data_IF_881614178588
#
_entry.id   IF_881614178588
#
_cell.length_a   1.000
_cell.length_b   1.000
_cell.length_c   1.000
_cell.angle_alpha   90.00
_cell.angle_beta   90.00
_cell.angle_gamma   90.00
#
_symmetry.space_group_name_H-M   'P 1'
#
loop_
_entity.id
_entity.type
_entity.pdbx_description
1 polymer ?
#
# COMPACT_ATOMS: atom_id res chain seq x y z
N UNK A 1 -28.79 11.31 -7.35
CA UNK A 1 -27.00 12.68 -7.62
C UNK A 1 -27.24 13.12 -6.14
N UNK A 2 -26.10 13.27 -5.17
CA UNK A 2 -26.07 13.85 -4.18
C UNK A 2 -25.82 15.39 -4.49
N UNK A 3 -26.58 16.09 -4.20
CA UNK A 3 -26.22 17.84 -4.57
C UNK A 3 -25.90 18.22 -3.46
N UNK A 4 -24.88 19.25 -3.70
CA UNK A 4 -24.14 19.39 -1.92
C UNK A 4 -24.14 20.85 -2.06
N UNK A 5 -24.66 21.07 -0.98
CA UNK A 5 -24.07 22.51 -0.20
C UNK A 5 -23.29 23.17 0.14
N UNK A 6 -22.09 23.88 -0.36
CA UNK A 6 -20.87 24.00 0.25
C UNK A 6 -20.72 25.54 0.47
N UNK A 7 -20.07 25.13 2.43
CA UNK A 7 -19.87 26.17 2.69
C UNK A 7 -18.50 26.37 3.06
N UNK A 8 -18.01 27.69 3.13
CA UNK A 8 -16.61 27.99 3.15
C UNK A 8 -16.44 29.73 3.42
N UNK A 9 -15.14 30.17 4.83
CA UNK A 9 -14.70 31.24 4.48
C UNK A 9 -13.58 31.76 3.93
N UNK A 10 -13.29 30.60 3.48
CA UNK A 10 -11.76 30.95 2.78
C UNK A 10 -11.56 30.64 1.22
N UNK A 11 -10.32 30.25 0.56
CA UNK A 11 -10.02 29.54 -0.39
C UNK A 11 -10.97 28.67 -1.11
N UNK A 12 -11.38 27.59 -0.22
CA UNK A 12 -12.66 26.72 -0.45
C UNK A 12 -11.95 25.81 -0.92
N UNK A 13 -10.58 25.13 -0.86
CA UNK A 13 -9.61 24.27 -1.81
C UNK A 13 -10.22 22.84 -1.73
N UNK A 14 -10.93 22.21 -0.99
CA UNK A 14 -11.34 21.17 -0.69
C UNK A 14 -12.96 20.81 -1.31
N UNK A 15 -13.81 22.31 -1.55
CA UNK A 15 -14.99 22.20 -2.51
C UNK A 15 -15.00 21.89 -3.86
N UNK A 16 -13.62 22.91 -4.36
CA UNK A 16 -13.29 22.82 -5.67
C UNK A 16 -12.79 21.31 -5.65
N UNK A 17 -11.99 20.91 -5.01
CA UNK A 17 -11.48 19.34 -5.15
C UNK A 17 -12.63 18.40 -5.73
N UNK A 18 -14.13 18.44 -4.73
CA UNK A 18 -14.81 17.71 -4.77
C UNK A 18 -15.81 18.30 -6.18
N UNK A 19 -15.20 19.02 -6.38
CA UNK A 19 -16.04 19.65 -7.77
C UNK A 19 -15.57 19.31 -9.25
N UNK A 20 -14.14 19.29 -8.85
CA UNK A 20 -13.39 18.74 -10.35
C UNK A 20 -13.23 17.08 -10.36
N UNK A 21 -13.87 16.28 -8.78
CA UNK A 21 -13.65 15.09 -8.77
C UNK A 21 -15.28 14.11 -9.46
N UNK A 22 -16.17 14.97 -8.55
CA UNK A 22 -17.35 14.58 -8.93
C UNK A 22 -17.53 12.98 -8.08
N UNK A 23 -17.12 12.97 -6.55
CA UNK A 23 -17.16 11.76 -6.01
C UNK A 23 -17.72 11.11 -5.88
N UNK A 24 -18.63 9.60 -6.26
CA UNK A 24 -19.95 9.30 -6.28
C UNK A 24 -20.74 9.81 -7.15
N UNK A 25 -20.29 10.71 -8.28
CA UNK A 25 -20.94 11.23 -9.19
C UNK A 25 -21.88 12.46 -8.42
N UNK A 26 -21.63 13.06 -7.16
CA UNK A 26 -21.85 14.14 -6.54
C UNK A 26 -21.48 15.60 -7.19
N UNK A 27 -23.01 16.45 -6.89
CA UNK A 27 -22.81 17.62 -7.89
C UNK A 27 -22.81 18.79 -6.79
N UNK A 28 -22.34 19.88 -6.71
CA UNK A 28 -22.07 21.52 -6.03
C UNK A 28 -23.06 21.63 -7.15
N UNK A 29 -24.26 22.39 -5.84
CA UNK A 29 -25.86 22.68 -6.31
C UNK A 29 -25.13 24.40 -6.05
N UNK A 30 -24.64 24.88 -5.11
CA UNK A 30 -24.38 26.47 -4.31
C UNK A 30 -22.64 25.69 -3.61
N UNK A 31 -22.17 27.43 -3.62
CA UNK A 31 -21.39 27.37 -2.86
C UNK A 31 -21.44 28.85 -1.92
N UNK A 32 -21.57 28.69 -0.72
CA UNK A 32 -22.34 29.72 0.13
C UNK A 32 -21.18 30.61 0.78
N UNK A 33 -20.93 31.61 1.31
CA UNK A 33 -19.52 32.38 2.09
C UNK A 33 -20.19 33.03 3.13
N UNK A 34 -19.96 33.13 4.39
CA UNK A 34 -20.12 34.30 5.43
C UNK A 34 -19.20 35.81 4.93
N UNK A 35 -18.25 35.44 4.37
CA UNK A 35 -17.38 36.49 4.27
C UNK A 35 -17.44 37.18 2.66
N UNK A 36 -17.37 38.16 2.86
CA UNK A 36 -17.66 39.39 1.15
C UNK A 36 -16.44 38.92 0.45
N UNK A 37 -16.30 38.90 -0.82
CA UNK A 37 -14.98 38.22 -1.61
C UNK A 37 -14.04 37.06 -1.24
N UNK A 38 -14.58 36.58 -0.76
CA UNK A 38 -14.12 35.31 -0.17
C UNK A 38 -13.35 34.56 -1.38
N UNK A 39 -12.01 34.07 -1.38
CA UNK A 39 -11.44 33.46 -2.80
C UNK A 39 -11.75 32.32 -3.70
N UNK A 40 -12.79 31.36 -2.42
CA UNK A 40 -13.83 29.95 -3.06
C UNK A 40 -14.87 30.69 -4.31
N UNK A 41 -15.08 31.86 -4.41
CA UNK A 41 -16.37 32.73 -5.00
C UNK A 41 -16.34 32.88 -6.51
N UNK A 42 -14.92 33.17 -7.19
CA UNK A 42 -13.99 33.13 -8.67
C UNK A 42 -13.91 31.74 -8.54
N UNK A 43 -13.26 30.73 -7.74
CA UNK A 43 -12.73 29.45 -8.51
C UNK A 43 -14.31 28.64 -8.88
N UNK A 44 -15.58 28.92 -7.37
CA UNK A 44 -17.02 28.19 -8.36
C UNK A 44 -17.72 28.77 -8.80
N UNK A 45 -17.36 30.39 -9.49
CA UNK A 45 -18.22 30.61 -10.63
C UNK A 45 -17.16 30.38 -11.98
N UNK A 46 -16.24 30.21 -12.16
CA UNK A 46 -15.30 29.74 -13.02
C UNK A 46 -15.88 28.69 -13.42
N UNK A 47 -16.09 27.55 -12.79
CA UNK A 47 -17.10 26.17 -12.90
C UNK A 47 -18.39 26.22 -13.18
N UNK A 48 -19.10 27.39 -13.12
CA UNK A 48 -20.61 27.73 -13.13
C UNK A 48 -21.30 27.00 -12.74
N UNK A 49 -20.49 27.35 -10.51
CA UNK A 49 -21.35 26.86 -9.74
C UNK A 49 -21.86 27.84 -9.23
N UNK A 50 -23.40 27.78 -8.70
CA UNK A 50 -23.67 28.82 -8.28
C UNK A 50 -23.01 29.84 -6.98
N UNK A 51 -23.28 31.12 -6.69
CA UNK A 51 -22.77 31.23 -5.72
C UNK A 51 -23.59 32.45 -4.78
N UNK A 52 -23.46 32.31 -3.52
CA UNK A 52 -24.44 33.48 -2.44
C UNK A 52 -23.30 33.49 -1.56
N UNK A 53 -23.54 35.15 -0.81
CA UNK A 53 -22.81 35.45 0.25
C UNK A 53 -23.85 36.43 1.16
N UNK A 54 -23.53 35.34 2.50
CA UNK A 54 -24.62 36.17 3.70
C UNK A 54 -23.46 35.94 4.93
N UNK A 55 -23.15 37.47 4.71
CA UNK A 55 -22.33 38.23 5.94
C UNK A 55 -23.55 38.47 7.04
N UNK A 56 -22.79 38.23 8.27
CA UNK A 56 -23.08 38.82 9.78
C UNK A 56 -23.26 40.31 10.01
N UNK A 57 -23.89 41.06 10.44
CA UNK A 57 -24.10 41.94 10.77
C UNK A 57 -23.54 42.08 12.71
N UNK A 58 -22.96 42.95 13.14
CA UNK A 58 -22.43 43.28 14.12
C UNK A 58 -22.81 42.70 15.16
N UNK A 59 -23.85 43.17 15.36
CA UNK A 59 -24.93 43.21 16.46
C UNK A 59 -25.90 41.73 16.20
N UNK A 60 -25.82 41.01 15.14
CA UNK A 60 -26.87 40.09 14.79
C UNK A 60 -26.93 38.85 15.63
N UNK A 61 -27.71 37.97 16.07
CA UNK A 61 -27.22 37.16 16.74
C UNK A 61 -27.25 35.89 15.82
N UNK A 62 -26.57 34.33 16.11
CA UNK A 62 -25.61 33.92 15.86
C UNK A 62 -26.80 32.69 14.69
N UNK A 63 -28.18 32.39 15.42
CA UNK A 63 -29.66 31.83 15.35
C UNK A 63 -30.43 32.63 13.77
N UNK A 64 -30.28 33.95 14.47
CA UNK A 64 -30.56 34.96 13.17
C UNK A 64 -29.85 35.13 12.02
N UNK A 65 -28.37 34.82 12.11
CA UNK A 65 -27.71 35.11 11.01
C UNK A 65 -27.95 33.53 9.58
N UNK A 66 -27.89 32.84 10.97
CA UNK A 66 -28.64 30.65 10.22
C UNK A 66 -29.53 30.37 9.46
N UNK A 67 -30.58 31.67 10.37
CA UNK A 67 -31.89 31.35 9.52
C UNK A 67 -31.67 31.95 8.18
N UNK A 68 -31.29 33.09 7.84
CA UNK A 68 -30.98 33.68 6.87
C UNK A 68 -29.96 32.53 5.71
N UNK A 69 -29.10 32.23 6.77
CA UNK A 69 -28.03 30.97 5.30
C UNK A 69 -29.17 29.77 5.04
N UNK A 70 -30.03 29.48 5.56
CA UNK A 70 -30.89 28.67 5.31
C UNK A 70 -32.08 28.45 4.59
N UNK A 71 -32.91 29.75 4.73
CA UNK A 71 -33.67 30.54 3.88
C UNK A 71 -33.06 31.26 2.27
N UNK A 72 -31.89 31.43 2.19
CA UNK A 72 -31.09 31.58 1.11
C UNK A 72 -30.68 30.06 0.54
N UNK A 73 -30.06 28.96 1.50
CA UNK A 73 -30.37 27.84 0.81
C UNK A 73 -31.56 26.83 0.13
N UNK A 74 -32.50 27.15 0.58
CA UNK A 74 -34.08 26.89 0.13
C UNK A 74 -34.38 27.02 -1.03
N UNK A 75 -33.51 28.09 -1.91
CA UNK A 75 -33.46 28.39 -3.05
C UNK A 75 -32.91 27.02 -4.33
N UNK A 76 -32.43 26.09 -3.19
CA UNK A 76 -31.26 25.38 -4.10
C UNK A 76 -31.64 23.95 -3.12
N UNK A 77 -31.49 22.76 -4.10
CA UNK A 77 -31.91 21.48 -4.01
C UNK A 77 -30.76 20.81 -3.53
N UNK A 78 -30.67 20.34 -2.56
CA UNK A 78 -28.91 19.78 -2.13
C UNK A 78 -29.59 18.92 -0.92
N UNK A 79 -28.57 17.63 -0.99
CA UNK A 79 -28.52 16.62 0.16
C UNK A 79 -27.86 16.53 1.54
N UNK A 80 -26.90 17.16 0.78
CA UNK A 80 -25.67 17.06 1.71
C UNK A 80 -24.96 18.75 1.87
N UNK A 81 -24.80 19.29 3.42
CA UNK A 81 -23.54 20.41 3.53
C UNK A 81 -22.18 20.10 3.75
N UNK A 82 -21.59 20.56 3.35
CA UNK A 82 -20.21 20.51 3.58
C UNK A 82 -19.45 21.79 3.55
N UNK A 83 -19.22 21.77 4.69
CA UNK A 83 -17.93 22.81 5.25
C UNK A 83 -16.53 22.31 4.88
N UNK A 84 -15.61 23.83 4.77
CA UNK A 84 -14.39 23.75 4.57
C UNK A 84 -13.95 25.28 4.56
N UNK A 85 -13.58 24.73 6.04
CA UNK A 85 -12.44 26.03 6.45
C UNK A 85 -13.88 27.34 7.13
N UNK A 86 -15.03 27.12 7.12
CA UNK A 86 -16.38 27.96 7.77
C UNK A 86 -15.78 28.26 8.99
N UNK A 87 -15.74 29.62 9.21
CA UNK A 87 -15.02 29.93 10.37
C UNK A 87 -16.08 30.50 11.57
N UNK A 88 -17.06 29.51 11.53
CA UNK A 88 -18.25 29.39 12.11
C UNK A 88 -18.36 28.41 13.17
N UNK A 89 -18.64 28.49 14.32
CA UNK A 89 -19.38 27.03 14.77
C UNK A 89 -20.82 27.56 14.68
N UNK A 90 -21.75 26.37 14.27
CA UNK A 90 -23.43 26.25 14.05
C UNK A 90 -24.01 26.44 14.84
N UNK A 91 -24.88 26.77 15.30
CA UNK A 91 -25.71 26.47 16.18
C UNK A 91 -27.05 25.23 16.04
N UNK A 92 -27.63 24.65 16.95
CA UNK A 92 -28.57 23.67 16.81
C UNK A 92 -29.63 24.57 15.76
N UNK A 93 -29.62 25.60 16.02
CA UNK A 93 -31.46 26.21 14.62
C UNK A 93 -30.19 26.15 13.18
N UNK A 94 -28.87 25.33 12.76
CA UNK A 94 -28.53 25.07 11.72
C UNK A 94 -28.93 23.77 11.48
N UNK A 95 -27.84 23.83 12.59
CA UNK A 95 -28.24 21.71 12.63
C UNK A 95 -29.29 21.05 12.64
N UNK A 96 -30.53 21.45 13.07
CA UNK A 96 -31.76 20.78 12.99
C UNK A 96 -32.45 20.73 11.72
N UNK A 97 -32.21 22.17 11.11
CA UNK A 97 -32.90 22.63 9.91
C UNK A 97 -32.06 22.15 8.48
N UNK A 98 -31.21 21.77 8.73
CA UNK A 98 -30.32 22.03 7.66
C UNK A 98 -30.29 20.34 7.25
N UNK A 99 -30.14 19.52 6.04
CA UNK A 99 -29.29 18.31 5.99
C UNK A 99 -27.96 18.17 6.76
N UNK A 100 -27.63 16.80 6.54
CA UNK A 100 -26.49 16.48 7.60
C UNK A 100 -25.07 17.18 7.08
N UNK A 101 -24.68 17.97 7.87
CA UNK A 101 -23.26 18.87 7.45
C UNK A 101 -22.23 18.16 7.92
N UNK A 102 -21.37 18.07 6.87
CA UNK A 102 -20.16 17.60 7.30
C UNK A 102 -18.75 18.43 7.62
N UNK A 103 -17.94 18.18 7.99
CA UNK A 103 -16.52 19.70 8.16
C UNK A 103 -15.25 18.61 8.18
N UNK A 104 -14.38 19.30 7.50
CA UNK A 104 -12.94 18.39 7.32
C UNK A 104 -12.26 19.35 8.17
N UNK A 105 -11.42 18.47 9.18
CA UNK A 105 -10.97 19.68 10.10
C UNK A 105 -8.89 18.46 9.94
N UNK A 106 -8.55 20.10 9.81
CA UNK A 106 -6.57 19.11 9.36
C UNK A 106 -5.97 18.58 11.11
N UNK A 107 -6.58 17.44 11.52
CA UNK A 107 -5.88 16.93 12.34
C UNK A 107 -6.56 15.93 12.44
N UNK A 108 -5.98 14.60 13.18
CA UNK A 108 -6.51 13.14 13.92
C UNK A 108 -7.62 13.65 15.23
N UNK A 109 -8.56 14.17 14.75
CA UNK A 109 -9.62 14.40 16.11
C UNK A 109 -9.68 13.02 16.64
N UNK A 110 -9.81 12.78 18.02
CA UNK A 110 -9.98 13.85 18.96
C UNK A 110 -8.68 15.16 19.41
N UNK A 111 -7.50 14.85 18.66
CA UNK A 111 -6.23 15.48 19.07
C UNK A 111 -6.68 16.66 18.37
N UNK A 112 -5.52 17.80 19.00
CA UNK A 112 -5.44 19.06 18.32
C UNK A 112 -7.51 19.88 17.66
N UNK A 113 -8.25 19.88 18.69
CA UNK A 113 -9.24 20.29 18.07
C UNK A 113 -9.12 21.81 18.30
N UNK A 114 -10.19 23.02 17.23
CA UNK A 114 -10.23 24.09 17.27
C UNK A 114 -8.98 24.88 16.33
N UNK A 115 -8.53 25.83 16.35
CA UNK A 115 -7.84 26.62 15.46
C UNK A 115 -6.14 26.08 15.54
N UNK A 116 -5.30 26.83 13.66
CA UNK A 116 -3.95 26.27 14.33
C UNK A 116 -3.59 25.07 14.58
N UNK A 117 -4.07 23.93 14.04
CA UNK A 117 -3.90 22.58 14.74
C UNK A 117 -2.09 21.96 14.00
N UNK A 118 -2.34 22.85 12.59
CA UNK A 118 -1.04 22.39 12.50
C UNK A 118 0.40 22.90 13.07
N UNK A 119 0.01 24.29 13.69
CA UNK A 119 0.76 24.49 14.87
C UNK A 119 1.32 23.86 16.11
N UNK A 120 -0.25 23.54 16.84
CA UNK A 120 -0.61 22.53 17.28
C UNK A 120 0.21 21.35 17.61
N UNK A 121 0.49 20.61 16.54
CA UNK A 121 1.02 19.48 16.09
C UNK A 121 2.41 19.73 16.09
N UNK A 122 2.91 20.87 15.34
CA UNK A 122 4.53 20.90 15.51
C UNK A 122 4.89 21.01 16.74
N UNK A 123 4.43 22.23 17.55
CA UNK A 123 4.88 22.02 19.08
C UNK A 123 4.69 21.30 19.70
N UNK A 124 3.70 20.04 19.82
CA UNK A 124 3.63 18.83 20.40
C UNK A 124 4.69 18.19 20.16
N UNK A 125 5.38 18.03 19.27
CA UNK A 125 6.34 17.08 18.31
C UNK A 125 5.85 15.76 18.26
N UNK A 126 4.52 15.39 17.72
CA UNK A 126 3.86 14.29 17.21
C UNK A 126 4.92 13.83 15.88
N UNK A 127 5.23 12.84 15.49
CA UNK A 127 5.21 12.19 14.43
C UNK A 127 4.21 11.66 13.37
N UNK A 128 3.11 11.94 13.45
CA UNK A 128 2.12 11.51 12.80
C UNK A 128 0.71 12.55 13.05
N UNK A 129 0.00 13.14 12.16
CA UNK A 129 -1.38 14.20 11.83
C UNK A 129 -2.01 13.20 11.14
N UNK A 130 -2.94 14.14 10.97
CA UNK A 130 -3.92 14.01 9.25
C UNK A 130 -5.05 14.64 9.37
N UNK A 131 -5.93 14.40 8.44
CA UNK A 131 -7.51 15.01 8.67
C UNK A 131 -8.30 14.21 9.38
N UNK A 132 -9.47 14.90 9.32
CA UNK A 132 -10.45 13.85 9.80
C UNK A 132 -11.64 14.82 9.22
N UNK A 133 -13.03 13.81 8.86
CA UNK A 133 -14.35 14.19 7.81
C UNK A 133 -15.00 14.03 9.20
N UNK A 134 -15.93 14.79 9.87
CA UNK A 134 -16.32 14.34 10.90
C UNK A 134 -17.92 14.86 10.46
N UNK A 135 -19.48 14.81 11.14
CA UNK A 135 -20.67 14.99 10.92
C UNK A 135 -20.66 16.71 12.05
N UNK A 136 -20.89 17.68 11.61
CA UNK A 136 -21.11 18.55 12.08
C UNK A 136 -22.18 18.53 13.70
N UNK A 137 -21.86 19.40 14.93
CA UNK A 137 -22.53 19.47 16.13
C UNK A 137 -22.28 20.61 16.74
N UNK A 138 -23.24 21.33 17.64
CA UNK A 138 -22.91 22.48 17.79
C UNK A 138 -21.63 22.53 18.84
N UNK A 139 -20.93 21.27 19.70
CA UNK A 139 -19.29 21.07 19.90
C UNK A 139 -18.69 21.12 18.75
N UNK A 140 -17.72 21.73 18.63
CA UNK A 140 -16.28 22.28 18.12
C UNK A 140 -15.40 20.73 18.02
N UNK A 141 -15.67 20.40 16.82
CA UNK A 141 -14.54 19.40 16.54
C UNK A 141 -14.90 17.92 17.00
N UNK A 142 -16.27 17.54 17.49
CA UNK A 142 -16.62 16.58 18.58
C UNK A 142 -17.42 15.62 18.06
N UNK A 143 -18.23 16.40 16.76
CA UNK A 143 -19.15 15.34 16.13
C UNK A 143 -18.60 13.98 15.86
N UNK A 144 -19.33 12.72 15.35
CA UNK A 144 -19.13 11.71 15.11
C UNK A 144 -18.46 11.75 13.63
N UNK A 145 -17.30 11.17 13.92
CA UNK A 145 -15.88 10.69 12.47
C UNK A 145 -16.78 9.89 11.74
N UNK A 146 -16.74 10.43 10.38
CA UNK A 146 -17.06 9.26 9.09
C UNK A 146 -15.48 8.63 8.33
N UNK A 147 -14.60 9.31 8.56
CA UNK A 147 -13.37 8.79 8.26
C UNK A 147 -12.33 9.79 8.63
N UNK A 148 -10.85 9.18 8.43
CA UNK A 148 -9.85 9.59 8.92
C UNK A 148 -8.75 9.34 7.49
N UNK A 149 -7.67 10.26 7.38
CA UNK A 149 -6.42 9.89 6.76
C UNK A 149 -5.25 10.26 7.76
N UNK A 150 -4.16 9.20 7.82
CA UNK A 150 -3.32 9.74 8.12
C UNK A 150 -2.21 9.92 7.76
N UNK A 151 -1.11 11.42 8.30
CA UNK A 151 -0.31 11.98 7.66
C UNK A 151 0.92 11.80 8.29
N UNK A 152 2.50 11.67 8.09
CA UNK A 152 3.29 11.79 8.47
C UNK A 152 3.66 13.02 8.65
N UNK A 153 4.97 13.54 10.01
CA UNK A 153 4.86 14.50 10.62
C UNK A 153 6.70 14.76 10.57
N UNK A 154 7.68 15.42 9.81
CA UNK A 154 9.12 14.90 9.88
C UNK A 154 9.16 15.62 10.27
N UNK A 155 10.88 15.71 11.07
CA UNK A 155 11.17 16.48 11.91
C UNK A 155 11.61 17.97 11.43
N UNK A 156 11.83 17.91 10.08
CA UNK A 156 12.21 19.49 9.19
C UNK A 156 11.26 20.20 9.11
N UNK A 157 9.87 19.76 8.73
CA UNK A 157 8.74 20.26 8.62
C UNK A 157 8.70 21.56 9.25
N UNK A 158 8.08 22.95 8.57
CA UNK A 158 7.37 24.06 9.28
C UNK A 158 5.59 24.09 8.57
N UNK A 159 4.99 24.43 9.26
CA UNK A 159 3.83 24.71 9.12
C UNK A 159 2.81 24.82 7.54
N UNK A 160 3.81 25.71 6.72
CA UNK A 160 3.55 25.71 5.35
C UNK A 160 3.75 24.08 4.41
N UNK A 161 5.00 23.35 5.35
CA UNK A 161 4.92 22.31 4.53
C UNK A 161 4.09 21.10 5.39
N UNK A 162 3.55 21.06 6.47
CA UNK A 162 3.10 20.20 7.12
C UNK A 162 1.35 20.28 6.94
N UNK A 163 1.07 21.97 6.36
CA UNK A 163 -0.24 22.06 5.66
C UNK A 163 -0.58 21.70 4.10
N UNK A 164 0.37 21.81 3.59
CA UNK A 164 0.44 21.50 2.42
C UNK A 164 -0.18 19.71 2.48
N UNK A 165 0.85 19.40 3.14
CA UNK A 165 0.67 17.28 2.86
C UNK A 165 -0.49 17.07 3.20
N UNK A 166 -0.92 18.20 4.34
CA UNK A 166 -2.53 17.46 5.28
C UNK A 166 -3.22 17.63 3.86
N UNK A 167 -3.32 18.74 3.60
CA UNK A 167 -4.38 18.95 2.49
C UNK A 167 -4.33 18.25 1.02
N UNK A 168 -3.15 17.80 1.10
CA UNK A 168 -3.42 17.34 -0.56
C UNK A 168 -3.01 15.31 -0.13
N UNK A 169 -2.26 14.75 0.63
CA UNK A 169 -2.09 13.51 1.06
C UNK A 169 -3.44 13.01 1.42
N UNK A 170 -3.69 13.51 2.59
CA UNK A 170 -4.84 13.86 3.84
C UNK A 170 -6.51 14.00 3.12
N UNK A 171 -6.42 15.54 3.27
CA UNK A 171 -8.32 15.97 2.94
C UNK A 171 -8.95 15.97 1.70
N UNK A 172 -7.96 16.06 0.67
CA UNK A 172 -8.38 15.44 -1.10
C UNK A 172 -8.56 13.94 -0.64
N UNK A 173 -8.08 13.59 -0.20
CA UNK A 173 -8.45 11.66 -0.01
C UNK A 173 -9.50 11.64 0.87
N UNK A 174 -9.15 11.90 1.98
CA UNK A 174 -10.74 11.67 3.13
C UNK A 174 -12.25 12.49 2.78
N UNK A 175 -11.79 13.63 1.77
CA UNK A 175 -13.38 14.26 2.29
C UNK A 175 -14.42 13.73 0.99
N UNK A 176 -13.33 13.73 -0.59
CA UNK A 176 -14.04 13.12 -1.15
C UNK A 176 -14.78 11.72 -1.28
N UNK A 177 -14.12 10.45 -0.01
CA UNK A 177 -14.12 9.56 0.15
C UNK A 177 -15.70 9.97 0.98
N UNK A 178 -15.76 10.73 1.87
CA UNK A 178 -16.94 10.76 2.91
C UNK A 178 -18.13 11.37 1.94
N UNK A 179 -17.76 12.00 0.63
CA UNK A 179 -18.98 12.45 0.02
C UNK A 179 -19.54 11.32 -1.32
N UNK A 180 -18.93 10.53 -1.58
CA UNK A 180 -19.00 9.58 -2.33
C UNK A 180 -19.73 8.59 -1.24
N UNK A 181 -19.40 8.11 0.28
CA UNK A 181 -20.10 7.16 1.02
C UNK A 181 -21.51 7.64 1.19
N UNK A 182 -21.67 8.77 1.27
CA UNK A 182 -23.34 9.29 1.15
C UNK A 182 -23.65 9.40 -0.12
N UNK A 183 -22.93 9.65 -1.17
CA UNK A 183 -23.50 9.83 -2.94
C UNK A 183 -24.26 8.12 -3.25
N UNK A 184 -23.32 7.07 -2.60
CA UNK A 184 -23.66 5.93 -2.70
C UNK A 184 -24.80 5.28 -1.61
N UNK A 185 -25.31 6.09 -0.84
CA UNK A 185 -26.34 5.60 -0.10
C UNK A 185 -26.22 4.65 1.49
N UNK A 186 -24.51 5.30 2.05
CA UNK A 186 -24.02 3.45 2.66
C UNK A 186 -23.71 4.53 4.18
N UNK A 187 -24.06 5.86 4.46
CA UNK A 187 -23.49 6.33 5.36
C UNK A 187 -25.16 5.92 6.34
N UNK A 188 -25.11 5.77 7.70
CA UNK A 188 -26.46 6.35 8.29
C UNK A 188 -25.56 6.72 9.48
N UNK A 189 -26.21 7.92 10.12
CA UNK A 189 -26.10 8.92 11.08
C UNK A 189 -27.05 8.93 12.16
N UNK A 190 -26.67 8.53 13.47
CA UNK A 190 -27.48 8.64 14.56
C UNK A 190 -26.81 9.71 15.37
N UNK A 191 -28.17 10.85 15.26
CA UNK A 191 -27.80 11.73 15.96
C UNK A 191 -28.32 11.96 17.56
N UNK A 192 -28.87 10.69 17.72
CA UNK A 192 -29.07 10.91 19.61
C UNK A 192 -27.95 9.93 20.12
N UNK A 193 -27.66 9.19 19.15
CA UNK A 193 -26.51 7.74 19.98
C UNK A 193 -24.89 8.88 19.41
N UNK A 194 -25.04 10.22 18.59
CA UNK A 194 -23.78 10.54 18.31
C UNK A 194 -22.92 8.99 17.38
N UNK A 195 -23.59 8.89 17.09
CA UNK A 195 -22.48 7.59 16.15
C UNK A 195 -22.75 7.62 14.53
N UNK A 196 -22.26 7.61 14.07
CA UNK A 196 -21.94 6.89 12.36
C UNK A 196 -21.63 5.53 11.28
N UNK A 197 -22.70 5.03 11.08
CA UNK A 197 -21.78 3.30 10.58
C UNK A 197 -21.80 3.49 9.02
N UNK A 198 -21.44 2.74 8.61
CA UNK A 198 -20.50 2.87 7.15
C UNK A 198 -20.80 1.69 6.35
N UNK A 199 -21.64 1.26 5.70
CA UNK A 199 -22.02 0.14 4.78
C UNK A 199 -20.64 -0.77 4.28
N UNK A 200 -20.58 -1.39 5.14
CA UNK A 200 -19.38 -2.16 4.07
C UNK A 200 -18.02 -1.38 4.42
N UNK A 201 -17.51 -0.43 5.38
CA UNK A 201 -16.29 -0.39 5.78
C UNK A 201 -15.96 -1.64 6.98
N UNK A 202 -15.51 -2.90 6.63
CA UNK A 202 -15.62 -3.67 7.36
C UNK A 202 -14.25 -4.07 7.22
N UNK A 203 -13.59 -4.64 8.18
CA UNK A 203 -12.28 -5.40 8.35
C UNK A 203 -12.03 -6.91 8.09
N UNK A 204 -11.03 -7.25 7.79
CA UNK A 204 -11.05 -8.88 7.01
C UNK A 204 -9.61 -8.63 6.33
N UNK A 205 -9.53 -9.86 4.95
CA UNK A 205 -8.49 -10.25 4.21
C UNK A 205 -8.19 -8.64 3.18
N UNK A 206 -9.93 -7.86 3.09
CA UNK A 206 -9.80 -7.05 2.06
C UNK A 206 -10.61 -5.83 2.44
N UNK A 207 -10.32 -4.93 3.44
CA UNK A 207 -10.83 -3.94 4.10
C UNK A 207 -11.15 -2.91 2.82
N UNK A 208 -12.06 -1.72 3.14
CA UNK A 208 -12.25 -0.91 2.47
C UNK A 208 -11.11 0.09 2.42
N UNK A 209 -10.54 0.59 3.31
CA UNK A 209 -9.15 1.00 3.70
C UNK A 209 -7.99 0.19 4.04
N UNK A 210 -6.64 0.12 3.39
CA UNK A 210 -6.15 -0.90 3.37
C UNK A 210 -4.83 0.27 4.08
N UNK A 211 -4.38 0.29 5.64
CA UNK A 211 -3.01 0.94 6.02
C UNK A 211 -2.17 -0.18 5.85
N UNK A 212 -0.57 0.58 5.44
CA UNK A 212 0.38 -0.19 5.12
C UNK A 212 1.43 0.78 5.93
N UNK A 213 2.05 0.23 6.87
CA UNK A 213 3.39 1.23 7.36
C UNK A 213 4.60 0.35 7.51
N UNK A 214 6.10 0.79 7.19
CA UNK A 214 6.75 0.13 6.89
C UNK A 214 7.97 0.74 6.78
N UNK A 215 9.10 0.16 8.00
CA UNK A 215 10.68 0.99 8.14
C UNK A 215 11.18 0.98 6.83
N UNK A 216 12.21 2.26 6.83
CA UNK A 216 13.47 2.01 5.73
C UNK A 216 14.73 1.26 6.55
N UNK A 217 14.66 -0.02 6.12
CA UNK A 217 15.96 -0.78 6.64
C UNK A 217 17.37 -0.49 5.84
N UNK A 218 17.32 -0.10 4.65
CA UNK A 218 18.85 0.85 4.07
C UNK A 218 18.49 1.29 2.81
N UNK A 219 19.17 2.44 2.27
CA UNK A 219 19.14 3.01 0.72
C UNK A 219 20.18 1.78 0.07
N UNK A 220 19.89 1.67 -0.90
CA UNK A 220 20.55 0.94 -1.96
C UNK A 220 21.14 1.91 -2.80
N UNK A 221 22.39 1.13 -3.23
CA UNK A 221 22.99 1.65 -4.41
C UNK A 221 22.83 2.17 -5.57
N UNK A 222 21.40 1.36 -6.37
CA UNK A 222 20.61 1.52 -7.07
C UNK A 222 19.19 0.75 -7.12
N UNK A 223 18.44 1.32 -8.02
CA UNK A 223 17.50 0.03 -8.05
C UNK A 223 17.40 -1.37 -9.00
N UNK A 224 16.60 -1.62 -9.78
CA UNK A 224 16.80 -2.45 -10.67
C UNK A 224 18.29 -2.48 -12.01
N UNK A 225 17.80 -1.02 -12.15
CA UNK A 225 19.26 -0.03 -13.03
C UNK A 225 19.87 0.96 -12.35
N UNK A 226 20.98 1.02 -12.66
CA UNK A 226 22.13 2.21 -12.10
C UNK A 226 21.62 3.27 -12.29
N UNK A 227 20.81 3.61 -13.02
CA UNK A 227 19.95 5.28 -13.16
C UNK A 227 19.16 5.56 -12.23
N UNK A 228 18.38 4.00 -11.71
CA UNK A 228 18.00 4.48 -10.52
C UNK A 228 17.89 4.11 -9.06
N UNK A 229 17.39 5.36 -8.39
CA UNK A 229 17.48 4.74 -6.90
C UNK A 229 16.80 4.07 -5.98
N UNK A 230 17.38 3.53 -5.09
CA UNK A 230 16.25 2.14 -4.80
C UNK A 230 16.58 2.24 -3.27
N UNK A 231 15.40 1.66 -2.09
CA UNK A 231 15.36 1.64 -0.70
C UNK A 231 14.74 0.09 -0.72
N UNK A 232 15.32 -0.49 0.61
CA UNK A 232 14.18 -1.76 1.08
C UNK A 232 14.28 -1.28 2.59
N UNK A 233 12.72 -1.55 2.58
CA UNK A 233 12.15 -1.52 3.25
C UNK A 233 11.57 -2.75 4.17
N UNK A 234 11.80 -3.04 5.58
CA UNK A 234 11.45 -3.95 6.78
C UNK A 234 10.43 -3.93 7.62
N UNK A 235 9.95 -4.84 7.72
CA UNK A 235 7.93 -5.42 8.71
C UNK A 235 8.97 -5.51 9.60
N UNK A 236 9.28 -5.31 10.63
CA UNK A 236 10.25 -5.54 12.38
C UNK A 236 9.69 -6.70 12.92
N UNK A 237 7.98 -7.14 12.48
CA UNK A 237 7.46 -7.81 13.50
C UNK A 237 7.00 -9.26 12.52
N UNK A 238 7.61 -9.03 10.92
CA UNK A 238 7.66 -10.38 10.22
C UNK A 238 9.10 -11.51 10.75
N UNK A 239 8.02 -12.67 11.37
CA UNK A 239 9.01 -13.91 12.15
C UNK A 239 9.54 -14.90 10.79
N UNK A 240 8.52 -14.75 9.72
CA UNK A 240 9.00 -15.63 8.78
C UNK A 240 10.44 -15.41 8.07
N UNK A 241 11.24 -16.67 7.75
CA UNK A 241 12.32 -16.76 7.18
C UNK A 241 12.35 -16.02 6.06
N UNK A 242 12.87 -15.13 5.95
CA UNK A 242 12.98 -13.68 4.79
C UNK A 242 14.26 -12.91 4.89
N UNK A 243 14.78 -12.26 3.19
CA UNK A 243 15.80 -11.59 2.91
C UNK A 243 16.60 -10.81 3.48
N UNK A 244 15.52 -9.64 3.93
CA UNK A 244 14.94 -8.22 4.68
C UNK A 244 16.09 -8.05 5.76
N UNK A 245 15.69 -9.42 6.85
CA UNK A 245 16.65 -9.15 8.07
C UNK A 245 17.42 -10.26 8.28
N UNK A 246 17.80 -11.34 7.41
CA UNK A 246 18.77 -12.26 7.30
C UNK A 246 20.12 -11.49 7.19
N UNK A 247 20.88 -11.69 8.21
CA UNK A 247 22.74 -11.09 8.55
C UNK A 247 23.45 -12.16 7.42
N UNK A 248 23.98 -11.17 7.05
CA UNK A 248 25.46 -11.34 5.87
C UNK A 248 26.61 -11.67 6.44
N UNK A 249 26.61 -13.09 6.73
CA UNK A 249 27.71 -13.63 7.01
C UNK A 249 28.98 -12.82 6.48
N UNK A 250 29.51 -13.31 5.65
CA UNK A 250 30.89 -12.32 4.69
C UNK A 250 30.65 -11.03 5.01
N UNK A 251 31.45 -10.54 5.80
CA UNK A 251 31.28 -9.28 6.11
C UNK A 251 32.47 -8.18 5.26
N UNK A 252 33.38 -8.81 4.73
CA UNK A 252 33.81 -8.58 3.27
C UNK A 252 33.37 -8.40 2.28
N UNK A 253 31.99 -8.97 1.95
CA UNK A 253 31.39 -8.78 0.69
C UNK A 253 30.35 -7.54 0.46
N UNK A 254 30.36 -6.75 -0.85
CA UNK A 254 29.49 -5.56 -0.73
C UNK A 254 27.97 -6.08 -0.14
N UNK A 255 27.03 -4.98 0.17
CA UNK A 255 25.96 -5.19 0.45
C UNK A 255 25.38 -5.71 -0.60
N UNK A 256 23.84 -6.12 -0.96
CA UNK A 256 22.86 -6.51 -1.46
C UNK A 256 22.77 -5.23 -2.40
N UNK A 257 22.27 -5.54 -3.74
CA UNK A 257 21.79 -4.86 -4.52
C UNK A 257 20.32 -5.37 -4.99
N UNK A 258 19.45 -4.47 -4.98
CA UNK A 258 18.00 -4.64 -5.55
C UNK A 258 17.59 -5.60 -6.31
N UNK A 259 18.20 -6.51 -7.08
CA UNK A 259 18.19 -7.22 -8.02
C UNK A 259 18.78 -8.58 -7.25
N UNK A 260 19.58 -8.60 -6.02
CA UNK A 260 20.02 -9.23 -5.40
C UNK A 260 19.22 -9.71 -4.25
N UNK A 261 17.94 -8.84 -3.81
CA UNK A 261 17.15 -9.12 -2.59
C UNK A 261 16.24 -9.78 -3.57
N UNK A 262 15.61 -9.20 -4.78
CA UNK A 262 14.54 -9.55 -5.74
C UNK A 262 14.87 -11.29 -5.83
N UNK A 263 16.41 -11.43 -6.58
CA UNK A 263 16.36 -13.10 -6.87
C UNK A 263 16.60 -13.79 -5.79
N UNK A 264 16.95 -13.29 -4.68
CA UNK A 264 17.08 -14.16 -3.28
C UNK A 264 15.25 -14.67 -2.95
N UNK A 265 14.83 -13.57 -2.59
CA UNK A 265 13.92 -13.98 -1.89
C UNK A 265 12.66 -14.74 -2.83
N UNK A 266 12.62 -14.63 -4.28
CA UNK A 266 12.43 -15.52 -5.56
C UNK A 266 13.09 -17.27 -5.26
N UNK A 267 14.48 -17.24 -4.46
CA UNK A 267 15.30 -18.86 -4.82
C UNK A 267 14.23 -19.10 -3.18
N UNK A 268 14.08 -18.47 -2.40
CA UNK A 268 14.00 -18.56 -1.01
C UNK A 268 12.60 -19.17 -0.83
N UNK A 269 11.69 -18.42 -1.18
CA UNK A 269 10.28 -19.31 -2.10
C UNK A 269 10.09 -20.15 -2.23
N UNK A 270 11.08 -20.20 -3.62
CA UNK A 270 11.13 -21.95 -4.33
C UNK A 270 11.73 -22.67 -3.18
N UNK A 271 12.53 -22.58 -2.63
CA UNK A 271 13.69 -23.77 -2.00
C UNK A 271 12.18 -24.41 -0.85
N UNK A 272 11.33 -23.04 0.00
CA UNK A 272 10.33 -23.87 0.41
C UNK A 272 9.08 -24.67 0.41
N UNK A 273 9.11 -24.32 -1.24
CA UNK A 273 8.06 -25.69 -1.42
C UNK A 273 8.26 -27.23 -1.11
N UNK A 274 9.61 -27.27 -0.85
CA UNK A 274 10.26 -28.80 -0.62
C UNK A 274 10.61 -29.22 0.19
N UNK A 275 10.03 -30.88 0.89
CA UNK A 275 10.32 -31.39 2.16
C UNK A 275 11.72 -31.61 2.27
N UNK A 276 11.95 -32.18 0.93
CA UNK A 276 13.26 -33.14 1.19
C UNK A 276 14.76 -32.16 1.01
N UNK A 277 16.07 -32.44 1.07
CA UNK A 277 16.95 -31.47 0.65
C UNK A 277 16.67 -31.30 -0.94
N UNK A 278 16.96 -29.90 -1.17
CA UNK A 278 16.63 -28.58 -2.32
C UNK A 278 17.72 -27.70 -2.44
N UNK A 279 18.54 -27.66 -3.66
CA UNK A 279 18.60 -26.43 -4.26
C UNK A 279 18.25 -25.89 -5.46
N UNK A 280 18.21 -24.45 -5.21
CA UNK A 280 18.03 -23.94 -6.54
C UNK A 280 18.77 -23.16 -7.21
N UNK A 281 19.16 -22.01 -7.86
CA UNK A 281 19.53 -21.32 -9.04
C UNK A 281 18.51 -20.08 -9.31
N UNK A 282 18.50 -19.10 -9.06
CA UNK A 282 17.63 -18.06 -9.63
C UNK A 282 18.73 -17.32 -10.42
N UNK A 283 18.07 -16.54 -11.19
CA UNK A 283 18.80 -15.60 -12.10
C UNK A 283 17.86 -14.80 -12.65
N UNK A 284 17.85 -13.25 -12.46
CA UNK A 284 16.94 -11.90 -13.11
C UNK A 284 15.60 -12.84 -12.84
N UNK A 285 14.90 -12.72 -11.53
CA UNK A 285 13.69 -13.85 -10.97
C UNK A 285 12.92 -15.02 -11.93
N UNK A 286 14.15 -15.68 -12.63
CA UNK A 286 13.93 -16.94 -13.14
C UNK A 286 14.66 -17.67 -12.65
N UNK A 287 14.34 -19.19 -12.84
CA UNK A 287 14.79 -20.06 -12.15
C UNK A 287 15.80 -21.07 -13.36
N UNK A 288 17.47 -21.03 -13.36
CA UNK A 288 18.16 -21.56 -14.30
C UNK A 288 18.07 -23.17 -13.51
N UNK A 289 18.25 -23.49 -12.50
CA UNK A 289 17.81 -24.79 -12.06
C UNK A 289 17.27 -25.24 -10.76
N UNK A 290 16.34 -25.97 -10.75
CA UNK A 290 16.12 -26.49 -9.54
C UNK A 290 16.38 -27.83 -9.33
N UNK A 291 16.36 -28.51 -8.31
CA UNK A 291 16.34 -30.24 -8.00
C UNK A 291 15.75 -30.42 -6.36
N UNK A 292 15.58 -31.63 -6.27
CA UNK A 292 15.83 -32.44 -4.80
C UNK A 292 16.56 -33.82 -4.88
N UNK A 293 17.32 -33.76 -3.96
CA UNK A 293 17.97 -35.44 -3.79
C UNK A 293 18.11 -36.03 -2.33
N UNK A 294 18.84 -36.46 -2.39
CA UNK A 294 19.34 -37.73 -0.83
C UNK A 294 20.02 -36.62 -0.11
N UNK A 295 20.85 -35.75 -0.51
CA UNK A 295 21.95 -34.49 0.17
C UNK A 295 22.07 -33.46 -0.72
N UNK A 296 22.17 -32.08 0.14
CA UNK A 296 22.08 -30.67 -0.84
C UNK A 296 23.29 -31.19 -1.53
N UNK A 297 24.14 -31.57 -1.29
CA UNK A 297 25.66 -31.13 -2.61
C UNK A 297 25.10 -32.36 -4.10
N UNK A 298 24.17 -32.96 -4.01
CA UNK A 298 23.64 -34.18 -5.11
C UNK A 298 22.63 -32.88 -5.34
N UNK A 299 21.66 -32.25 -4.83
CA UNK A 299 20.39 -31.78 -5.41
C UNK A 299 21.02 -30.53 -6.04
N UNK A 300 22.10 -29.66 -5.32
CA UNK A 300 22.94 -28.74 -6.21
C UNK A 300 23.55 -29.04 -7.43
N UNK A 301 24.27 -29.83 -7.65
CA UNK A 301 24.91 -30.49 -8.86
C UNK A 301 23.98 -30.52 -9.99
N UNK A 302 22.51 -31.15 -9.14
CA UNK A 302 21.22 -31.61 -10.88
C UNK A 302 20.54 -29.98 -10.49
N UNK A 303 20.75 -29.21 -9.88
CA UNK A 303 19.91 -28.07 -9.93
C UNK A 303 20.94 -26.95 -11.30
N UNK A 304 22.06 -27.10 -11.02
CA UNK A 304 23.25 -26.59 -11.66
C UNK A 304 23.18 -26.96 -13.14
N UNK A 305 23.29 -27.93 -13.27
CA UNK A 305 23.21 -29.13 -14.41
C UNK A 305 22.00 -28.48 -15.41
N UNK A 306 21.33 -27.96 -14.88
CA UNK A 306 19.61 -28.01 -15.70
C UNK A 306 20.18 -26.58 -16.36
N UNK A 307 20.70 -25.50 -16.29
CA UNK A 307 21.15 -24.39 -17.09
C UNK A 307 22.77 -24.16 -16.78
N UNK A 308 23.88 -24.78 -16.61
CA UNK A 308 25.02 -23.72 -16.22
C UNK A 308 25.74 -22.45 -16.86
N UNK A 309 25.24 -22.51 -17.51
CA UNK A 309 25.13 -21.41 -18.61
C UNK A 309 24.66 -19.89 -17.84
N UNK A 310 22.94 -19.79 -17.40
CA UNK A 310 22.37 -19.26 -17.09
C UNK A 310 22.57 -19.03 -15.60
N UNK A 311 23.32 -20.19 -14.95
CA UNK A 311 23.35 -20.40 -13.19
C UNK A 311 24.79 -19.45 -13.07
N UNK A 312 25.57 -18.97 -13.63
CA UNK A 312 26.94 -18.12 -13.71
C UNK A 312 26.18 -16.70 -13.21
N UNK A 313 27.08 -16.41 -12.46
CA UNK A 313 26.09 -14.97 -11.25
C UNK A 313 24.82 -15.49 -10.65
N UNK A 314 24.48 -16.16 -10.97
CA UNK A 314 22.71 -16.69 -10.27
C UNK A 314 22.95 -16.51 -8.38
N UNK A 315 21.70 -16.47 -7.95
CA UNK A 315 21.68 -16.48 -6.64
C UNK A 315 21.55 -17.98 -5.92
N UNK A 316 22.01 -18.70 -5.03
CA UNK A 316 21.74 -20.44 -4.89
C UNK A 316 20.59 -20.47 -3.63
N UNK A 317 19.92 -21.23 -3.66
CA UNK A 317 19.23 -21.35 -2.29
C UNK A 317 19.21 -22.83 -1.85
N UNK A 318 19.17 -22.99 -0.61
CA UNK A 318 19.29 -24.30 -0.41
C UNK A 318 18.41 -24.41 1.05
N UNK A 319 17.63 -25.31 0.97
CA UNK A 319 16.54 -25.51 2.34
C UNK A 319 16.99 -26.31 3.11
N UNK A 320 18.41 -26.40 3.55
CA UNK A 320 19.41 -27.02 5.09
C UNK A 320 20.09 -26.28 4.84
N UNK A 321 21.07 -26.86 6.07
CA UNK A 321 22.36 -26.48 6.33
C UNK A 321 23.31 -26.77 5.98
N UNK A 322 24.40 -25.23 5.18
CA UNK A 322 24.97 -25.89 4.25
C UNK A 322 26.46 -26.55 4.97
N UNK A 323 26.88 -27.76 3.83
CA UNK A 323 27.94 -28.46 4.61
C UNK A 323 28.59 -28.34 3.60
N UNK A 324 30.50 -28.52 3.93
CA UNK A 324 31.83 -27.85 3.14
C UNK A 324 31.66 -28.45 1.84
N UNK A 325 31.01 -30.01 1.79
CA UNK A 325 30.76 -30.73 0.29
C UNK A 325 29.71 -29.82 -0.73
N UNK A 326 28.76 -29.04 0.06
CA UNK A 326 28.03 -28.28 -0.45
C UNK A 326 28.33 -26.81 -1.32
N UNK A 327 29.52 -26.42 -0.04
CA UNK A 327 30.25 -25.13 -0.34
C UNK A 327 30.98 -25.12 -1.40
N UNK A 328 32.08 -26.42 -1.57
CA UNK A 328 33.06 -26.27 -2.46
C UNK A 328 32.59 -26.35 -3.89
N UNK A 329 31.64 -26.74 -3.74
CA UNK A 329 30.29 -26.92 -5.14
C UNK A 329 29.78 -25.45 -5.68
N UNK A 330 29.53 -24.57 -4.78
CA UNK A 330 29.06 -23.66 -4.62
C UNK A 330 29.83 -22.81 -5.02
N UNK A 331 31.06 -22.96 -4.66
CA UNK A 331 32.37 -21.92 -5.58
C UNK A 331 33.64 -22.22 -6.19
N UNK A 332 32.63 -23.11 -7.04
CA UNK A 332 33.61 -23.84 -8.01
C UNK A 332 33.30 -22.86 -9.44
N UNK A 333 32.36 -22.40 -9.08
CA UNK A 333 31.44 -21.20 -9.95
C UNK A 333 31.33 -20.05 -9.84
N UNK A 334 31.01 -18.85 -9.90
CA UNK A 334 30.82 -17.38 -10.04
C UNK A 334 29.35 -17.75 -9.65
N UNK A 335 28.97 -16.98 -7.86
CA UNK A 335 27.27 -16.71 -7.56
C UNK A 335 27.68 -15.36 -7.18
N UNK A 336 26.74 -14.50 -6.91
CA UNK A 336 26.41 -13.49 -6.17
C UNK A 336 26.11 -13.24 -5.08
N UNK A 337 25.27 -14.63 -4.44
CA UNK A 337 24.55 -14.77 -3.79
C UNK A 337 24.26 -16.09 -3.03
N UNK A 338 24.83 -16.63 -1.72
CA UNK A 338 23.94 -18.05 -1.12
C UNK A 338 23.07 -18.07 -0.15
N UNK A 339 22.03 -18.76 -0.01
CA UNK A 339 21.31 -17.74 1.10
C UNK A 339 20.74 -19.55 1.48
N UNK A 340 20.92 -19.58 3.11
CA UNK A 340 20.68 -21.01 3.51
C UNK A 340 20.00 -20.91 5.15
N UNK A 341 19.09 -21.91 5.59
CA UNK A 341 18.46 -21.40 7.13
C UNK A 341 19.65 -22.12 8.00
N UNK A 342 21.34 -21.74 7.57
CA UNK A 342 22.39 -21.86 8.50
C UNK A 342 24.01 -22.41 7.63
N UNK A 343 24.78 -22.50 8.48
CA UNK A 343 26.12 -22.82 7.77
C UNK A 343 27.22 -23.55 8.92
N UNK A 344 27.48 -24.73 8.64
CA UNK A 344 28.44 -25.17 9.06
C UNK A 344 29.78 -24.58 9.32
N UNK A 345 30.76 -24.56 10.66
CA UNK A 345 31.87 -23.91 10.31
C UNK A 345 33.13 -23.94 8.98
N UNK A 346 32.96 -25.15 8.72
CA UNK A 346 33.92 -25.81 7.29
C UNK A 346 33.24 -25.26 6.03
N UNK A 347 32.13 -24.97 6.29
CA UNK A 347 31.42 -24.39 5.01
C UNK A 347 31.70 -22.70 4.84
N UNK A 348 31.70 -21.98 5.76
CA UNK A 348 31.52 -20.54 5.95
C UNK A 348 33.26 -20.63 5.89
N UNK A 349 34.12 -21.11 5.98
CA UNK A 349 35.41 -21.37 5.89
C UNK A 349 35.81 -21.15 4.39
N UNK A 350 34.68 -21.88 3.50
CA UNK A 350 35.02 -22.08 2.26
C UNK A 350 34.26 -21.00 1.46
N UNK A 351 33.02 -21.16 1.62
CA UNK A 351 32.28 -19.59 1.29
C UNK A 351 33.02 -18.06 1.51
N UNK A 352 33.77 -17.69 2.22
CA UNK A 352 34.41 -16.29 2.59
C UNK A 352 35.75 -16.57 1.61
N UNK A 353 36.18 -17.52 1.49
CA UNK A 353 37.48 -17.30 0.43
C UNK A 353 36.91 -16.80 -1.00
N UNK A 354 35.07 -16.26 -1.22
CA UNK A 354 35.03 -15.68 -2.15
C UNK A 354 35.01 -13.64 -1.56
N UNK A 355 35.76 -12.95 -1.61
CA UNK A 355 35.19 -11.51 -1.39
C UNK A 355 34.18 -10.94 -1.46
N UNK A 356 33.50 -11.25 -2.76
CA UNK A 356 32.46 -10.78 -2.90
C UNK A 356 31.05 -11.72 -3.30
N UNK A 357 31.29 -13.12 -2.21
CA UNK A 357 29.91 -13.78 -2.56
C UNK A 357 29.52 -13.32 -0.95
N UNK A 358 27.99 -12.99 -1.11
CA UNK A 358 27.15 -12.49 -0.25
C UNK A 358 26.41 -13.79 0.80
N UNK A 359 26.64 -14.36 1.63
CA UNK A 359 26.28 -15.34 2.76
C UNK A 359 25.08 -14.91 3.43
N UNK A 360 24.16 -15.67 2.95
CA UNK A 360 22.65 -14.97 3.68
C UNK A 360 22.30 -15.90 4.81
N UNK A 361 22.11 -16.36 5.57
CA UNK A 361 21.43 -17.17 6.84
C UNK A 361 20.04 -16.49 7.58
N UNK A 362 18.66 -17.32 6.92
CA UNK A 362 17.60 -17.23 7.12
C UNK A 362 17.53 -17.66 8.58
N UNK A 363 17.81 -18.76 8.94
CA UNK A 363 17.68 -19.32 10.24
C UNK A 363 16.00 -20.57 9.80
N UNK A 364 15.91 -20.87 11.13
CA UNK A 364 14.92 -21.98 10.65
C UNK A 364 13.81 -21.12 9.50
N UNK A 365 13.16 -22.18 8.20
CA UNK A 365 12.38 -22.07 7.34
C UNK A 365 11.05 -21.66 8.06
N UNK A 366 10.97 -22.27 9.16
CA UNK A 366 9.47 -22.26 9.96
C UNK A 366 8.34 -23.27 9.09
N UNK A 367 7.11 -22.36 9.42
CA UNK A 367 5.90 -22.46 8.50
C UNK A 367 5.52 -20.74 7.94
N UNK A 368 5.06 -20.68 6.86
CA UNK A 368 4.79 -19.88 6.17
C UNK A 368 3.12 -18.30 7.28
N UNK A 369 3.99 -18.19 7.42
CA UNK A 369 2.67 -16.66 8.40
C UNK A 369 2.33 -15.56 7.25
N UNK A 370 2.86 -14.94 6.21
CA UNK A 370 2.67 -14.42 5.52
C UNK A 370 1.21 -14.86 4.24
N UNK A 371 0.26 -14.28 4.76
CA UNK A 371 -0.62 -15.02 3.66
C UNK A 371 -1.20 -14.19 2.14
N UNK A 372 -0.69 -13.01 2.79
CA UNK A 372 -1.27 -12.31 1.41
C UNK A 372 -0.01 -11.92 0.79
N UNK A 373 -0.38 -11.71 -0.56
CA UNK A 373 0.88 -11.05 -1.47
C UNK A 373 0.05 -10.23 -2.92
N UNK A 374 0.70 -8.98 -2.85
CA UNK A 374 0.52 -8.17 -3.55
C UNK A 374 1.47 -7.63 -5.33
N UNK A 375 0.55 -6.80 -6.23
CA UNK A 375 1.24 -6.85 -7.47
C UNK A 375 0.64 -5.08 -7.48
N UNK A 376 1.83 -4.09 -7.46
CA UNK A 376 1.31 -2.67 -8.10
C UNK A 376 1.75 -2.96 -9.48
N UNK A 377 0.40 -1.96 -9.56
CA UNK A 377 -0.03 -1.41 -10.97
C UNK A 377 0.02 0.05 -11.03
N UNK A 378 -0.39 0.83 -12.39
CA UNK A 378 -0.22 2.27 -12.88
C UNK A 378 -1.81 2.97 -11.91
N UNK A 379 -1.69 3.39 -10.96
CA UNK A 379 -2.75 3.74 -10.15
C UNK A 379 -3.52 3.06 -9.28
N UNK A 380 -2.41 1.83 -8.67
CA UNK A 380 -3.19 1.04 -7.36
C UNK A 380 -2.37 -0.01 -6.88
N UNK A 381 -2.75 -1.27 -6.74
CA UNK A 381 -1.96 -2.69 -6.42
C UNK A 381 -3.19 -3.60 -7.00
N UNK A 382 -3.16 -4.78 -7.34
CA UNK A 382 -3.63 -5.93 -6.85
C UNK A 382 -3.27 -6.70 -5.55
N UNK A 383 -4.31 -7.34 -4.73
CA UNK A 383 -3.81 -7.76 -3.55
C UNK A 383 -4.51 -9.45 -3.66
N UNK A 384 -3.99 -10.14 -3.43
CA UNK A 384 -4.57 -11.94 -3.41
C UNK A 384 -4.13 -12.69 -2.02
N UNK A 385 -4.71 -13.57 -1.91
CA UNK A 385 -3.61 -14.59 -1.17
C UNK A 385 -2.79 -15.54 -1.53
N UNK A 386 -1.54 -16.18 -1.13
CA UNK A 386 -0.34 -16.63 -1.73
C UNK A 386 -0.69 -17.97 -2.21
N UNK A 387 -0.37 -18.59 -3.13
CA UNK A 387 -0.64 -20.32 -3.80
C UNK A 387 0.30 -21.00 -2.90
N UNK A 388 -0.53 -21.52 -1.66
CA UNK A 388 0.07 -22.37 -0.88
C UNK A 388 -0.70 -23.70 -1.65
N UNK A 389 -1.44 -24.13 -2.11
CA UNK A 389 -1.73 -25.13 -2.78
C UNK A 389 -2.30 -26.25 -2.11
N UNK A 390 -1.70 -27.37 -2.46
CA UNK A 390 -0.30 -28.07 -2.96
C UNK A 390 -1.12 -29.52 -3.74
N UNK A 391 -0.45 -29.17 -5.28
CA UNK A 391 -1.92 -29.79 -6.01
C UNK A 391 -1.36 -31.66 -5.62
N UNK A 392 -2.92 -32.02 -5.44
CA UNK A 392 -2.91 -33.55 -5.03
C UNK A 392 -2.57 -34.12 -6.67
N UNK A 393 -1.76 -34.96 -6.89
CA UNK A 393 -1.94 -35.99 -8.28
C UNK A 393 -2.75 -36.71 -8.25
N UNK A 394 -3.35 -36.92 -7.62
CA UNK A 394 -4.73 -37.90 -8.01
C UNK A 394 -5.95 -36.78 -8.25
N UNK A 395 -5.98 -35.19 -8.21
CA UNK A 395 -6.98 -34.37 -8.59
C UNK A 395 -6.70 -34.28 -10.61
N UNK A 396 -5.58 -34.42 -10.81
CA UNK A 396 -5.55 -34.76 -12.20
C UNK A 396 -6.06 -34.84 -12.88
N UNK A 397 -6.56 -34.48 -14.31
CA UNK A 397 -7.89 -35.23 -15.49
C UNK A 397 -6.94 -35.79 -15.76
N UNK A 398 -6.37 -37.58 -16.47
CA UNK A 398 -5.97 -37.58 -17.10
C UNK A 398 -6.56 -37.58 -18.63
N UNK A 399 -5.84 -36.94 -19.53
CA UNK A 399 -6.43 -37.09 -20.82
C UNK A 399 -6.55 -38.64 -21.56
N UNK A 400 -7.59 -39.48 -21.98
CA UNK A 400 -7.68 -40.77 -22.40
C UNK A 400 -6.64 -41.58 -22.97
N UNK A 401 -6.17 -40.79 -23.69
CA UNK A 401 -4.30 -41.34 -24.67
C UNK A 401 -3.20 -41.31 -23.19
N UNK A 402 -3.55 -41.02 -22.32
CA UNK A 402 -2.17 -40.91 -21.40
C UNK A 402 -2.32 -42.07 -20.86
N UNK A 403 -0.72 -43.02 -20.74
CA UNK A 403 -0.34 -44.20 -19.74
C UNK A 403 -0.02 -43.57 -18.27
N UNK A 404 -0.40 -44.48 -17.88
CA UNK A 404 -0.38 -43.99 -16.26
C UNK A 404 1.11 -43.65 -15.88
N UNK A 405 1.49 -42.80 -15.03
CA UNK A 405 2.42 -42.84 -14.62
C UNK A 405 3.58 -43.00 -13.72
N UNK A 406 4.51 -43.91 -13.50
CA UNK A 406 5.20 -44.17 -12.74
C UNK A 406 5.51 -43.64 -11.05
N UNK A 407 5.51 -44.24 -9.97
CA UNK A 407 5.68 -43.63 -8.80
C UNK A 407 6.57 -42.13 -8.72
N UNK A 408 8.06 -42.27 -9.79
CA UNK A 408 9.06 -41.01 -10.17
C UNK A 408 8.21 -40.29 -10.89
N UNK A 409 7.78 -40.55 -12.24
CA UNK A 409 7.16 -39.74 -12.94
C UNK A 409 5.89 -38.78 -12.17
N UNK A 410 5.44 -39.32 -11.37
CA UNK A 410 3.89 -38.54 -10.59
C UNK A 410 4.86 -37.57 -9.09
N UNK A 411 6.19 -38.25 -8.46
CA UNK A 411 6.62 -37.32 -7.71
C UNK A 411 7.17 -35.87 -8.49
N UNK A 412 7.75 -36.15 -9.58
CA UNK A 412 7.85 -35.04 -10.44
C UNK A 412 6.68 -34.16 -11.05
N UNK A 413 5.71 -34.89 -11.37
CA UNK A 413 4.59 -34.15 -11.88
C UNK A 413 3.67 -33.17 -10.83
N UNK A 414 3.60 -33.57 -9.64
CA UNK A 414 3.03 -33.02 -8.47
C UNK A 414 3.89 -31.45 -8.19
N UNK A 415 4.88 -31.24 -8.83
CA UNK A 415 5.47 -30.51 -8.10
C UNK A 415 6.43 -29.30 -9.26
N UNK A 416 6.10 -29.69 -10.55
CA UNK A 416 6.70 -28.79 -12.11
C UNK A 416 5.31 -27.87 -12.56
N UNK A 417 4.58 -27.28 -11.27
CA UNK A 417 3.68 -26.20 -12.16
C UNK A 417 3.68 -25.08 -11.51
N UNK A 418 4.32 -24.60 -10.38
CA UNK A 418 4.56 -23.74 -9.95
C UNK A 418 5.65 -22.28 -10.67
N UNK A 419 5.57 -21.34 -11.37
CA UNK A 419 6.11 -20.27 -12.15
C UNK A 419 5.02 -19.33 -12.65
N UNK A 420 4.33 -18.13 -11.62
CA UNK A 420 3.70 -17.02 -11.89
C UNK A 420 4.36 -16.15 -12.46
N UNK A 421 5.27 -16.62 -13.20
CA UNK A 421 6.02 -15.18 -13.92
C UNK A 421 5.51 -15.18 -15.33
N UNK A 422 4.52 -13.73 -15.20
CA UNK A 422 4.00 -13.32 -16.12
C UNK A 422 4.87 -12.69 -17.11
N UNK A 423 4.99 -13.84 -18.14
CA UNK A 423 6.06 -13.43 -19.22
C UNK A 423 5.39 -13.46 -20.77
N UNK A 424 5.19 -11.96 -21.60
CA UNK A 424 4.42 -11.53 -23.11
C UNK A 424 4.58 -13.09 -23.73
N UNK A 425 4.12 -14.20 -24.22
CA UNK A 425 4.76 -14.95 -24.93
C UNK A 425 4.74 -14.44 -26.43
N UNK A 426 5.93 -13.63 -27.07
CA UNK A 426 6.07 -13.54 -28.44
C UNK A 426 5.48 -14.20 -29.55
N UNK A 427 4.45 -14.19 -29.91
CA UNK A 427 4.28 -14.88 -31.22
C UNK A 427 5.11 -14.85 -32.61
N UNK A 428 5.61 -15.01 -32.99
CA UNK A 428 6.92 -15.20 -34.24
C UNK A 428 5.91 -14.41 -35.75
N UNK A 429 6.16 -13.10 -35.74
CA UNK A 429 6.08 -12.43 -37.21
C UNK A 429 5.94 -13.16 -38.08
N UNK A 430 4.92 -13.62 -38.88
CA UNK A 430 5.80 -13.64 -40.44
C UNK A 430 6.29 -13.15 -40.88
N UNK A 431 7.42 -13.50 -42.21
CA UNK A 431 7.83 -12.65 -43.09
C UNK A 431 7.34 -12.08 -43.54
N UNK A 432 8.03 -10.65 -43.23
CA UNK A 432 7.45 -9.63 -44.61
C UNK A 432 7.52 -10.28 -46.70
N UNK A 433 6.66 -9.34 -47.08
CA UNK A 433 6.74 -9.90 -48.58
C UNK A 433 7.85 -9.14 -49.27
N UNK A 434 8.65 -9.57 -49.58
CA UNK A 434 9.56 -8.25 -50.98
C UNK A 434 8.60 -7.73 -52.03
N UNK A 435 9.68 -6.23 -51.23
CA UNK A 435 9.39 -5.59 -53.19
C UNK A 435 10.67 -5.10 -53.51
#
# INVERSE_FOLDING_TARGET
MVKIAGLASNRGRNLLHIADRAPGGAELAIVLTNEDGAPVLEGAAERGIPTEVVTREEDEPRESHEQRIIETLEGYDFDLVCLDGYMRILTDEFIDNAPTALNVHPSLLPAFPGMDAHEQVLDAGVRMTGCTVHVVTEEVDAGPIVTQEAVPVYESDDTDDLKERVLHDGEFTAYPRAVRWFAEDRVTVDREAETVEIEGDTGGDFPQRRLIDDDLADTLRYGENPHQDGGVYADGTCEEANVVSAPQLNEGAKDLSYNNYNDADGALNLIKEFDEPAAAVIKHTNPAGCAVADSLADAYDRALRTDPKSAFGGVVALNRECDAETAEQVVDSFKEVVIAPGYTDAALDVLTEKDNLRILDVGDLGEISETMTEKPIVGGRLVQERDLASPDPRSSKSSPNASRPTKNSKRCRSRGRRSNTSSPTGSPLPPAPRR
#
